data_IF_779868867367
#
_entry.id   IF_779868867367
#
_cell.length_a   1.000
_cell.length_b   1.000
_cell.length_c   1.000
_cell.angle_alpha   90.00
_cell.angle_beta   90.00
_cell.angle_gamma   90.00
#
_symmetry.space_group_name_H-M   'P 1'
#
loop_
_entity.id
_entity.type
_entity.pdbx_description
1 polymer ?
#
# COMPACT_ATOMS: atom_id res chain seq x y z
N UNK A 1 19.21 50.89 17.19
CA UNK A 1 18.02 49.86 16.93
C UNK A 1 17.72 49.28 15.33
N UNK A 2 18.45 49.83 14.07
CA UNK A 2 18.76 48.97 13.36
C UNK A 2 19.48 47.40 13.48
N UNK A 3 20.81 47.84 14.02
CA UNK A 3 21.25 46.57 14.51
C UNK A 3 20.70 45.26 15.13
N UNK A 4 20.00 45.74 16.21
CA UNK A 4 19.06 44.48 16.62
C UNK A 4 18.27 44.13 15.38
N UNK A 5 17.48 45.18 15.08
CA UNK A 5 16.41 44.79 13.96
C UNK A 5 17.16 43.67 12.93
N UNK A 6 18.32 43.95 12.29
CA UNK A 6 19.07 42.84 11.17
C UNK A 6 19.18 41.81 11.78
N UNK A 7 19.48 41.54 13.32
CA UNK A 7 19.81 40.56 13.87
C UNK A 7 18.79 39.63 13.98
N UNK A 8 17.64 40.35 14.37
CA UNK A 8 16.35 39.54 14.84
C UNK A 8 15.69 39.14 13.35
N UNK A 9 15.98 39.44 12.37
CA UNK A 9 15.79 39.28 11.20
C UNK A 9 16.95 38.19 10.38
N UNK A 10 17.79 37.89 10.82
CA UNK A 10 18.88 36.84 10.27
C UNK A 10 18.21 35.74 11.21
N UNK A 11 18.27 35.87 12.80
CA UNK A 11 17.82 34.64 13.39
C UNK A 11 16.41 34.02 13.04
N UNK A 12 15.75 34.79 12.67
CA UNK A 12 14.07 34.37 11.89
C UNK A 12 14.63 34.04 10.52
N UNK A 13 15.52 33.91 9.76
CA UNK A 13 15.39 33.50 8.53
C UNK A 13 16.27 32.19 8.76
N UNK A 14 16.87 32.14 9.37
CA UNK A 14 17.86 31.09 10.20
C UNK A 14 16.78 30.01 10.46
N UNK A 15 16.07 30.46 11.10
CA UNK A 15 14.88 29.48 11.71
C UNK A 15 14.18 28.83 10.96
N UNK A 16 13.72 29.84 10.07
CA UNK A 16 12.93 28.90 8.85
C UNK A 16 13.59 28.36 7.48
N UNK A 17 14.86 28.55 7.44
CA UNK A 17 15.85 27.64 6.99
C UNK A 17 15.90 26.02 7.92
N UNK A 18 16.22 26.20 9.01
CA UNK A 18 15.82 24.90 9.75
C UNK A 18 14.36 24.36 9.87
N UNK A 19 13.16 25.11 10.04
CA UNK A 19 11.77 24.43 10.24
C UNK A 19 11.79 23.81 8.56
N UNK A 20 11.69 24.44 7.27
CA UNK A 20 11.99 24.03 6.11
C UNK A 20 12.71 22.90 5.92
N UNK A 21 13.71 22.78 6.36
CA UNK A 21 14.42 21.39 5.87
C UNK A 21 13.95 20.29 6.72
N UNK A 22 13.74 20.41 7.64
CA UNK A 22 13.23 19.28 8.93
C UNK A 22 11.78 19.03 8.35
N UNK A 23 10.83 19.86 7.94
CA UNK A 23 9.48 19.85 7.27
C UNK A 23 9.92 18.39 5.70
N UNK A 24 10.90 18.67 4.99
CA UNK A 24 11.09 18.48 3.93
C UNK A 24 11.38 16.98 3.94
N UNK A 25 12.86 16.40 5.16
CA UNK A 25 12.61 15.62 5.65
C UNK A 25 11.49 14.40 6.05
N UNK A 26 11.36 15.36 6.79
CA UNK A 26 9.92 14.49 7.34
C UNK A 26 9.03 14.00 6.22
N UNK A 27 8.28 14.90 5.18
CA UNK A 27 7.48 14.67 4.15
C UNK A 27 8.38 13.31 3.45
N UNK A 28 9.70 13.75 2.82
CA UNK A 28 10.43 12.72 2.10
C UNK A 28 10.24 10.96 2.69
N UNK A 29 10.55 10.89 4.37
CA UNK A 29 10.38 10.06 4.95
C UNK A 29 9.03 9.14 5.00
N UNK A 30 7.58 10.15 4.98
CA UNK A 30 6.40 9.57 5.03
C UNK A 30 6.32 9.17 3.51
N UNK A 31 6.65 9.88 2.29
CA UNK A 31 6.67 9.45 1.02
C UNK A 31 7.24 8.20 0.89
N UNK A 32 8.31 8.01 1.63
CA UNK A 32 8.71 6.65 0.80
C UNK A 32 8.21 5.67 1.98
N UNK A 33 7.62 5.64 3.48
CA UNK A 33 7.12 4.84 4.04
C UNK A 33 5.17 4.20 3.21
N UNK A 34 5.33 5.36 3.12
CA UNK A 34 3.80 5.15 2.08
C UNK A 34 4.36 3.98 0.80
N UNK A 35 5.48 4.39 -0.02
CA UNK A 35 5.92 4.06 -1.36
C UNK A 35 5.87 2.29 -0.31
N UNK A 36 6.53 2.14 0.49
CA UNK A 36 6.97 0.82 1.09
C UNK A 36 5.62 0.05 1.04
N UNK A 37 4.54 0.66 1.81
CA UNK A 37 3.56 0.12 2.08
C UNK A 37 2.32 -0.38 1.03
N UNK A 38 2.57 0.59 -0.15
CA UNK A 38 2.01 0.61 -0.95
C UNK A 38 2.54 -1.08 -1.77
N UNK A 39 3.92 -1.27 -2.00
CA UNK A 39 4.87 -1.97 -2.78
C UNK A 39 4.04 -3.37 -1.61
N UNK A 40 4.06 -3.22 -0.51
CA UNK A 40 3.84 -4.62 0.72
C UNK A 40 2.37 -5.05 0.22
N UNK A 41 1.36 -3.67 0.08
CA UNK A 41 -0.06 -4.05 -0.23
C UNK A 41 -0.23 -4.61 -1.31
N UNK A 42 0.96 -4.06 -2.70
CA UNK A 42 0.32 -5.09 -4.00
C UNK A 42 1.39 -6.70 -3.54
N UNK A 43 2.61 -6.83 -2.79
CA UNK A 43 2.52 -8.05 -2.70
C UNK A 43 1.78 -9.24 -1.86
N UNK A 44 1.11 -8.39 -0.53
CA UNK A 44 -0.41 -9.26 -0.26
C UNK A 44 -1.11 -9.46 -1.13
N UNK A 45 -1.61 -8.71 -2.06
CA UNK A 45 -2.86 -8.98 -2.44
C UNK A 45 -1.95 -9.90 -3.70
N UNK A 46 -1.35 -9.86 -4.43
CA UNK A 46 -0.57 -11.18 -4.96
C UNK A 46 -0.63 -12.27 -4.37
N UNK A 47 -0.58 -12.17 -3.13
CA UNK A 47 -0.35 -13.42 -2.08
C UNK A 47 -1.60 -14.33 -1.51
N UNK A 48 -2.19 -13.26 -1.54
CA UNK A 48 -3.73 -13.47 -1.14
C UNK A 48 -4.70 -13.97 -2.76
N UNK A 49 -3.98 -13.47 -3.85
CA UNK A 49 -4.61 -13.99 -5.50
C UNK A 49 -4.55 -15.57 -5.37
N UNK A 50 -2.73 -15.43 -5.22
CA UNK A 50 -1.83 -16.89 -5.14
C UNK A 50 -2.71 -17.86 -4.64
N UNK A 51 -2.84 -17.58 -3.06
CA UNK A 51 -4.04 -18.51 -2.06
C UNK A 51 -4.73 -19.16 -2.69
N UNK A 52 -5.98 -18.08 -2.83
CA UNK A 52 -7.52 -18.02 -3.39
C UNK A 52 -7.68 -18.83 -4.72
N UNK A 53 -5.99 -19.06 -5.16
CA UNK A 53 -5.91 -19.34 -6.64
C UNK A 53 -7.23 -21.23 -6.65
N UNK A 54 -7.80 -21.38 -7.37
CA UNK A 54 -8.80 -21.94 -7.68
C UNK A 54 -8.07 -23.90 -7.50
N UNK A 55 -7.14 -24.00 -7.75
CA UNK A 55 -6.06 -25.14 -7.92
C UNK A 55 -6.10 -25.61 -6.43
N UNK A 56 -5.13 -24.20 -5.65
CA UNK A 56 -5.01 -24.61 -4.43
C UNK A 56 -6.34 -24.88 -3.16
N UNK A 57 -7.20 -24.27 -3.49
CA UNK A 57 -8.20 -24.73 -2.62
C UNK A 57 -8.68 -25.74 -3.21
N UNK A 58 -9.02 -26.36 -4.40
CA UNK A 58 -9.37 -27.73 -4.93
C UNK A 58 -8.25 -28.89 -4.45
N UNK A 59 -7.42 -28.21 -4.28
CA UNK A 59 -5.89 -29.33 -3.59
C UNK A 59 -6.14 -29.06 -2.04
N UNK A 60 -6.53 -28.39 -1.02
CA UNK A 60 -7.08 -27.98 -0.27
C UNK A 60 -8.25 -28.28 0.66
N UNK A 61 -9.47 -28.84 -0.41
CA UNK A 61 -10.62 -29.27 -0.43
C UNK A 61 -10.40 -30.86 -0.45
N UNK A 62 -9.93 -31.23 -1.24
CA UNK A 62 -9.71 -32.57 -1.80
C UNK A 62 -9.06 -33.16 -0.36
N UNK A 63 -8.02 -32.58 0.21
CA UNK A 63 -7.21 -32.83 1.44
C UNK A 63 -7.90 -33.01 2.46
N UNK A 64 -9.32 -32.10 2.66
CA UNK A 64 -10.30 -32.43 3.92
C UNK A 64 -11.25 -33.28 3.49
N UNK A 65 -11.17 -33.91 2.34
CA UNK A 65 -12.21 -35.12 1.96
C UNK A 65 -13.68 -34.07 1.32
N UNK A 66 -13.47 -32.87 0.82
CA UNK A 66 -14.86 -31.99 0.59
C UNK A 66 -14.82 -32.49 -1.02
N UNK A 67 -16.24 -33.24 -1.08
CA UNK A 67 -16.49 -33.54 -2.63
C UNK A 67 -16.49 -32.56 -2.98
N UNK A 68 -15.81 -32.64 -4.90
CA UNK A 68 -16.27 -31.47 -5.33
C UNK A 68 -17.69 -31.05 -5.80
N UNK A 69 -17.97 -29.34 -6.12
CA UNK A 69 -19.12 -28.96 -6.51
C UNK A 69 -19.90 -29.42 -7.53
N UNK A 70 -20.75 -30.17 -7.40
CA UNK A 70 -21.95 -30.11 -8.22
C UNK A 70 -22.22 -28.87 -9.63
N UNK A 71 -22.21 -29.32 -10.99
CA UNK A 71 -22.42 -28.05 -11.40
C UNK A 71 -23.89 -27.21 -11.01
N UNK A 72 -24.40 -27.61 -10.53
CA UNK A 72 -25.53 -26.75 -10.10
C UNK A 72 -25.35 -25.81 -9.18
N UNK A 73 -23.98 -25.83 -8.64
CA UNK A 73 -23.59 -25.12 -7.44
C UNK A 73 -22.45 -23.80 -7.65
N UNK A 74 -22.03 -24.17 -9.11
CA UNK A 74 -21.27 -23.24 -8.76
C UNK A 74 -22.01 -22.31 -9.85
N UNK A 75 -22.14 -20.97 -9.50
CA UNK A 75 -22.71 -19.90 -10.28
C UNK A 75 -21.72 -19.21 -11.73
N UNK A 76 -22.38 -19.29 -12.49
CA UNK A 76 -21.32 -18.89 -13.61
C UNK A 76 -22.18 -17.56 -14.04
N UNK A 77 -21.29 -16.37 -14.34
CA UNK A 77 -21.91 -15.12 -14.53
C UNK A 77 -22.28 -15.17 -15.96
N UNK A 78 -23.74 -15.10 -16.35
CA UNK A 78 -23.90 -14.71 -17.44
C UNK A 78 -23.18 -13.38 -18.30
N UNK A 79 -22.26 -14.28 -19.13
CA UNK A 79 -20.84 -13.10 -20.01
C UNK A 79 -19.54 -13.93 -20.42
N UNK A 80 -19.21 -14.92 -19.37
CA UNK A 80 -18.18 -16.00 -19.42
C UNK A 80 -17.28 -16.68 -21.10
N UNK A 81 -18.93 -16.99 -21.61
CA UNK A 81 -18.89 -17.58 -22.47
C UNK A 81 -18.62 -17.32 -24.16
N UNK A 82 -18.61 -15.55 -24.30
CA UNK A 82 -18.59 -14.98 -25.43
C UNK A 82 -16.75 -14.82 -25.77
N UNK A 83 -15.65 -15.02 -25.24
CA UNK A 83 -14.40 -14.39 -25.74
C UNK A 83 -13.67 -16.37 -26.24
#
# INVERSE_FOLDING_TARGET
MLWALLIALGVAQAWLGYALRELHRAAHALEDEKGRLMQQLQALKLERAALLRPERLRKEAARRGMRPPRAEQVWHEPGAEAR
#
